data_IF_226137435149
#
_entry.id   IF_226137435149
#
_cell.length_a   1.000
_cell.length_b   1.000
_cell.length_c   1.000
_cell.angle_alpha   90.00
_cell.angle_beta   90.00
_cell.angle_gamma   90.00
#
_symmetry.space_group_name_H-M   'P 1'
#
loop_
_entity.id
_entity.type
_entity.pdbx_description
1 polymer ?
#
# COMPACT_ATOMS: atom_id res chain seq x y z
N UNK A 1 -15.79 -28.57 -37.02
CA UNK A 1 -16.83 -27.80 -35.82
C UNK A 1 -15.53 -26.20 -36.10
N UNK A 2 -15.66 -25.30 -36.68
CA UNK A 2 -15.56 -24.06 -36.39
C UNK A 2 -15.66 -22.85 -35.63
N UNK A 3 -14.67 -23.26 -34.53
CA UNK A 3 -14.82 -22.80 -33.16
C UNK A 3 -13.56 -21.86 -33.01
N UNK A 4 -13.27 -20.84 -33.39
CA UNK A 4 -11.96 -20.51 -33.28
C UNK A 4 -11.59 -18.89 -33.50
N UNK A 5 -12.64 -18.09 -34.32
CA UNK A 5 -12.50 -16.82 -34.27
C UNK A 5 -13.02 -16.22 -33.50
N UNK A 6 -14.12 -16.44 -32.61
CA UNK A 6 -14.45 -15.46 -31.41
C UNK A 6 -13.51 -16.11 -30.23
N UNK A 7 -12.93 -17.02 -29.81
CA UNK A 7 -12.18 -17.26 -28.43
C UNK A 7 -11.07 -16.96 -28.87
N UNK A 8 -10.46 -16.36 -30.09
CA UNK A 8 -8.99 -16.04 -30.30
C UNK A 8 -9.02 -14.47 -30.19
N UNK A 9 -10.51 -13.89 -30.71
CA UNK A 9 -10.65 -12.29 -29.91
C UNK A 9 -10.76 -12.33 -28.96
N UNK A 10 -11.01 -12.84 -28.05
CA UNK A 10 -11.46 -12.58 -26.70
C UNK A 10 -10.11 -13.16 -26.00
N UNK A 11 -9.45 -13.86 -26.24
CA UNK A 11 -7.94 -14.23 -25.96
C UNK A 11 -6.96 -12.92 -26.15
N UNK A 12 -7.10 -12.76 -27.27
CA UNK A 12 -5.90 -10.99 -27.51
C UNK A 12 -6.20 -9.88 -26.82
N UNK A 13 -7.97 -9.94 -26.91
CA UNK A 13 -8.32 -8.74 -26.26
C UNK A 13 -8.21 -8.83 -24.60
N UNK A 14 -8.03 -9.96 -24.06
CA UNK A 14 -7.74 -10.02 -22.59
C UNK A 14 -6.32 -10.33 -22.22
N UNK A 15 -5.11 -10.15 -22.98
CA UNK A 15 -3.91 -10.34 -23.16
C UNK A 15 -3.46 -8.54 -23.18
N UNK A 16 -4.32 -8.26 -24.38
CA UNK A 16 -3.92 -6.41 -24.97
C UNK A 16 -4.47 -6.02 -22.86
N UNK A 17 -5.73 -6.15 -22.82
CA UNK A 17 -6.16 -5.35 -21.55
C UNK A 17 -5.02 -5.30 -20.25
N UNK A 18 -4.45 -6.96 -20.39
CA UNK A 18 -3.75 -6.87 -18.67
C UNK A 18 -2.66 -6.34 -19.07
N UNK A 19 -1.88 -6.51 -20.40
CA UNK A 19 -0.31 -5.91 -20.63
C UNK A 19 -0.47 -4.41 -20.44
N UNK A 20 -1.73 -3.56 -21.06
CA UNK A 20 -2.03 -2.02 -21.33
C UNK A 20 -2.10 -1.83 -19.36
N UNK A 21 -3.03 -2.47 -18.24
CA UNK A 21 -2.55 -2.42 -17.23
C UNK A 21 -1.47 -2.40 -16.62
N UNK A 22 -0.33 -3.36 -17.01
CA UNK A 22 0.79 -3.38 -16.12
C UNK A 22 2.05 -2.53 -16.56
N UNK A 23 1.67 -2.06 -17.78
CA UNK A 23 2.48 -1.37 -18.53
C UNK A 23 2.15 0.36 -17.86
N UNK A 24 1.15 0.81 -18.04
CA UNK A 24 0.43 1.99 -17.14
C UNK A 24 1.22 1.96 -15.55
N UNK A 25 0.61 0.45 -14.96
CA UNK A 25 1.45 0.91 -13.55
C UNK A 25 2.37 0.65 -13.82
N UNK A 26 3.56 0.54 -14.41
CA UNK A 26 4.82 0.34 -14.57
C UNK A 26 5.39 2.29 -15.10
N UNK A 27 4.97 2.28 -15.88
CA UNK A 27 4.91 3.83 -15.70
C UNK A 27 4.92 4.96 -14.62
N UNK A 28 3.68 4.41 -14.24
CA UNK A 28 3.25 5.44 -13.08
C UNK A 28 3.66 5.26 -11.89
N UNK A 29 5.06 4.26 -11.68
CA UNK A 29 6.00 3.94 -10.87
C UNK A 29 6.96 4.83 -10.62
N UNK A 30 7.22 4.52 -12.24
CA UNK A 30 8.67 5.32 -12.74
C UNK A 30 8.38 6.90 -13.25
N UNK A 31 6.90 7.35 -13.61
CA UNK A 31 7.14 9.06 -13.33
C UNK A 31 7.33 9.09 -12.20
N UNK A 32 7.19 8.78 -10.96
CA UNK A 32 7.01 9.13 -9.56
C UNK A 32 8.36 9.30 -9.67
N UNK A 33 9.10 8.33 -9.61
CA UNK A 33 10.89 8.45 -9.76
C UNK A 33 11.38 9.01 -10.24
N UNK A 34 11.25 9.41 -11.49
CA UNK A 34 12.04 10.39 -12.64
C UNK A 34 11.17 11.82 -12.46
N UNK A 35 10.08 11.65 -11.15
CA UNK A 35 9.46 13.10 -10.40
C UNK A 35 8.58 13.82 -11.62
N UNK A 36 7.97 13.09 -13.04
CA UNK A 36 7.10 13.60 -13.67
C UNK A 36 5.85 13.81 -12.67
N UNK A 37 5.22 13.23 -11.95
CA UNK A 37 4.58 13.11 -10.82
C UNK A 37 4.70 12.73 -9.46
N UNK A 38 3.60 13.61 -8.77
CA UNK A 38 4.29 13.35 -7.14
C UNK A 38 4.38 11.71 -6.71
N UNK A 39 4.98 11.48 -6.16
CA UNK A 39 4.76 9.99 -5.47
C UNK A 39 3.47 9.54 -4.86
N UNK A 40 2.22 10.39 -4.62
CA UNK A 40 0.79 10.18 -4.22
C UNK A 40 0.41 9.72 -5.80
N UNK A 41 0.40 10.63 -7.08
CA UNK A 41 -0.42 10.98 -8.00
C UNK A 41 -0.06 9.25 -8.48
N UNK A 42 1.81 8.74 -8.85
CA UNK A 42 1.96 7.46 -9.01
C UNK A 42 1.18 6.37 -8.29
N UNK A 43 1.17 6.54 -7.23
CA UNK A 43 0.32 5.57 -6.38
C UNK A 43 -1.05 5.48 -6.81
N UNK A 44 -1.56 6.25 -6.35
CA UNK A 44 -3.32 6.68 -7.00
C UNK A 44 -3.34 5.59 -8.25
N UNK A 45 -2.17 6.19 -9.30
CA UNK A 45 -2.55 5.27 -10.91
C UNK A 45 -2.22 3.53 -10.24
N UNK A 46 -1.56 3.60 -10.21
CA UNK A 46 -0.89 1.70 -9.65
C UNK A 46 -2.29 1.28 -8.90
N UNK A 47 -2.77 2.24 -7.59
CA UNK A 47 -4.39 1.41 -6.96
C UNK A 47 -5.28 1.14 -8.11
N UNK A 48 -5.16 2.37 -9.17
CA UNK A 48 -6.61 2.47 -9.99
C UNK A 48 -6.66 1.27 -10.67
N UNK A 49 -5.36 1.31 -11.52
CA UNK A 49 -4.70 0.09 -12.43
C UNK A 49 -4.80 -1.35 -11.68
N UNK A 50 -4.77 -1.37 -10.60
CA UNK A 50 -4.19 -2.82 -9.90
C UNK A 50 -6.18 -3.20 -9.44
N UNK A 51 -6.86 -2.39 -9.16
CA UNK A 51 -8.54 -2.43 -9.50
C UNK A 51 -8.99 -2.75 -10.41
N UNK A 52 -8.65 -2.39 -11.21
CA UNK A 52 -9.72 -2.32 -12.83
C UNK A 52 -8.60 -4.10 -13.32
N UNK A 53 -7.51 -4.19 -12.99
CA UNK A 53 -6.78 -5.32 -13.33
C UNK A 53 -7.62 -6.60 -12.51
N UNK A 54 -8.23 -6.13 -11.20
CA UNK A 54 -8.72 -6.97 -10.07
C UNK A 54 -10.20 -7.31 -10.85
N UNK A 55 -10.65 -6.78 -11.06
CA UNK A 55 -12.31 -6.19 -11.89
C UNK A 55 -12.27 -7.03 -13.24
N UNK A 56 -11.25 -7.05 -14.29
CA UNK A 56 -11.26 -7.45 -15.14
C UNK A 56 -10.89 -9.37 -14.95
N UNK A 57 -9.72 -9.99 -14.27
CA UNK A 57 -9.71 -11.12 -13.73
C UNK A 57 -11.14 -12.09 -12.97
N UNK A 58 -11.74 -10.97 -12.50
CA UNK A 58 -12.58 -12.06 -11.88
C UNK A 58 -13.34 -11.99 -13.12
N UNK A 59 -14.48 -10.58 -13.81
CA UNK A 59 -14.65 -10.74 -15.24
C UNK A 59 -14.16 -12.24 -15.81
N UNK A 60 -13.16 -12.59 -16.26
CA UNK A 60 -12.89 -13.35 -17.10
C UNK A 60 -12.88 -14.51 -16.64
N UNK A 61 -12.47 -14.65 -15.02
CA UNK A 61 -12.70 -15.72 -14.10
C UNK A 61 -14.45 -16.53 -14.29
N UNK A 62 -14.92 -15.74 -14.12
CA UNK A 62 -16.68 -15.91 -14.26
C UNK A 62 -17.09 -16.78 -15.63
N UNK A 63 -16.78 -15.58 -16.34
CA UNK A 63 -17.12 -15.43 -17.86
C UNK A 63 -16.20 -17.27 -18.22
N UNK A 64 -14.86 -17.60 -18.52
CA UNK A 64 -14.70 -18.81 -18.41
C UNK A 64 -15.65 -19.81 -17.73
N UNK A 65 -15.89 -19.81 -16.23
CA UNK A 65 -16.39 -21.08 -15.34
C UNK A 65 -17.89 -21.34 -16.12
N UNK A 66 -18.39 -20.25 -17.20
CA UNK A 66 -19.71 -20.11 -17.20
C UNK A 66 -19.24 -21.04 -18.61
N UNK A 67 -18.92 -20.52 -19.27
CA UNK A 67 -17.80 -21.28 -20.85
C UNK A 67 -17.58 -22.58 -20.59
N UNK A 68 -17.21 -23.32 -19.48
CA UNK A 68 -16.40 -24.01 -18.85
C UNK A 68 -17.33 -25.61 -18.12
N UNK A 69 -18.18 -24.75 -17.57
CA UNK A 69 -19.93 -25.68 -17.10
C UNK A 69 -19.34 -27.34 -16.74
N UNK A 70 -18.57 -27.39 -16.00
CA UNK A 70 -17.92 -28.06 -15.59
C UNK A 70 -17.36 -28.17 -14.03
N UNK A 71 -18.23 -29.22 -13.60
CA UNK A 71 -18.23 -29.01 -11.66
C UNK A 71 -16.37 -28.80 -11.17
N UNK A 72 -15.80 -29.67 -11.85
CA UNK A 72 -14.45 -29.43 -11.64
C UNK A 72 -13.96 -27.57 -11.15
N UNK A 73 -14.09 -27.03 -12.70
CA UNK A 73 -13.28 -25.87 -12.80
C UNK A 73 -13.76 -24.84 -11.88
N UNK A 74 -16.01 -24.98 -11.70
CA UNK A 74 -16.39 -24.53 -10.96
C UNK A 74 -15.52 -24.89 -9.39
N UNK A 75 -15.68 -25.53 -8.70
CA UNK A 75 -14.74 -25.61 -7.42
C UNK A 75 -13.36 -25.20 -7.45
N UNK A 76 -12.53 -24.97 -8.52
CA UNK A 76 -11.48 -24.24 -8.47
C UNK A 76 -11.64 -22.99 -8.13
N UNK A 77 -12.03 -22.19 -9.21
CA UNK A 77 -12.66 -20.66 -8.77
C UNK A 77 -13.50 -20.35 -7.65
N UNK A 78 -14.09 -21.02 -7.30
CA UNK A 78 -14.79 -20.72 -5.46
C UNK A 78 -13.75 -21.01 -4.55
N UNK A 79 -12.75 -21.73 -4.41
CA UNK A 79 -11.77 -21.60 -3.69
C UNK A 79 -10.65 -20.23 -4.74
N UNK A 80 -10.43 -20.51 -4.86
CA UNK A 80 -9.39 -18.86 -5.29
C UNK A 80 -10.03 -17.52 -4.59
N UNK A 81 -11.69 -17.44 -4.99
CA UNK A 81 -12.84 -16.34 -4.60
C UNK A 81 -12.55 -16.36 -2.98
N UNK A 82 -12.83 -17.55 -2.40
CA UNK A 82 -12.98 -17.57 -0.91
C UNK A 82 -11.27 -17.46 -0.47
N UNK A 83 -9.98 -17.48 -0.51
CA UNK A 83 -8.97 -17.14 -0.44
C UNK A 83 -8.38 -15.68 -0.21
N UNK A 84 -9.20 -15.16 -1.89
CA UNK A 84 -9.06 -13.79 -2.11
C UNK A 84 -9.92 -12.92 -1.31
N UNK A 85 -11.16 -13.12 -0.87
CA UNK A 85 -12.16 -12.86 -0.25
C UNK A 85 -11.56 -12.78 1.09
N UNK A 86 -11.15 -13.72 1.72
CA UNK A 86 -10.85 -14.23 3.29
C UNK A 86 -9.60 -13.33 3.51
N UNK A 87 -8.56 -12.71 2.28
CA UNK A 87 -7.45 -11.87 2.56
C UNK A 87 -7.70 -10.83 2.50
N UNK A 88 -9.30 -10.26 1.88
CA UNK A 88 -9.35 -8.91 2.24
C UNK A 88 -10.19 -8.53 3.29
N UNK A 89 -11.11 -10.03 4.10
CA UNK A 89 -11.30 -9.69 5.36
C UNK A 89 -10.39 -9.05 6.58
N UNK A 90 -8.88 -10.01 6.57
CA UNK A 90 -7.89 -10.30 7.21
C UNK A 90 -7.40 -8.82 6.91
N UNK A 91 -7.53 -7.87 6.26
CA UNK A 91 -6.70 -6.50 5.71
C UNK A 91 -7.60 -5.77 6.21
N UNK A 92 -8.90 -5.48 6.67
CA UNK A 92 -9.76 -4.73 7.10
C UNK A 92 -9.51 -3.56 7.78
N UNK A 93 -9.65 -4.19 8.88
CA UNK A 93 -9.14 -3.79 10.71
C UNK A 93 -7.80 -2.40 10.11
N UNK A 94 -7.01 -2.92 9.23
CA UNK A 94 -5.78 -1.58 9.36
C UNK A 94 -6.12 -0.92 8.11
N UNK A 95 -7.71 -0.59 7.61
CA UNK A 95 -8.21 0.62 6.88
C UNK A 95 -8.39 1.67 7.74
N UNK A 96 -9.02 1.01 9.13
CA UNK A 96 -9.59 2.12 10.28
C UNK A 96 -8.75 2.79 11.25
N UNK A 97 -7.56 2.21 11.26
CA UNK A 97 -6.39 2.62 12.30
C UNK A 97 -6.22 4.30 12.14
N UNK A 98 -6.38 4.39 13.07
CA UNK A 98 -5.73 6.13 13.40
C UNK A 98 -4.51 6.28 12.55
N UNK A 99 -4.57 7.48 11.66
CA UNK A 99 -3.04 7.34 10.80
C UNK A 99 -2.40 9.02 11.19
N UNK A 100 -1.48 7.84 12.70
CA UNK A 100 -0.66 8.33 13.17
C UNK A 100 0.98 8.43 12.46
N UNK A 101 1.78 9.68 11.84
CA UNK A 101 2.90 9.84 11.46
C UNK A 101 4.12 9.95 12.14
N UNK A 102 3.81 10.25 13.37
CA UNK A 102 4.76 10.90 14.20
C UNK A 102 4.54 10.47 15.44
N UNK A 103 5.30 10.14 15.82
CA UNK A 103 5.30 9.27 17.30
C UNK A 103 6.72 9.39 18.01
N UNK A 104 6.17 10.26 19.42
CA UNK A 104 7.28 10.62 20.29
C UNK A 104 7.24 10.13 21.72
N UNK A 105 8.42 9.80 22.10
CA UNK A 105 8.74 9.22 23.49
C UNK A 105 8.36 10.34 24.70
N UNK A 106 8.30 11.67 24.07
CA UNK A 106 8.54 12.55 25.11
C UNK A 106 6.56 13.51 24.84
N UNK A 107 5.78 13.55 25.34
CA UNK A 107 4.48 14.13 24.67
C UNK A 107 4.56 15.35 25.28
N UNK A 108 5.09 15.32 26.72
CA UNK A 108 5.13 16.77 27.21
C UNK A 108 6.22 18.12 26.66
N UNK A 109 7.21 17.37 25.89
CA UNK A 109 8.04 17.91 25.19
C UNK A 109 8.30 18.06 23.85
N UNK A 110 7.26 17.34 22.98
CA UNK A 110 7.90 16.64 21.66
C UNK A 110 8.76 17.44 20.52
N UNK A 111 10.48 16.44 20.31
CA UNK A 111 11.16 17.53 19.43
C UNK A 111 10.51 18.00 18.05
N UNK A 112 11.28 18.80 18.09
CA UNK A 112 10.73 19.76 17.01
C UNK A 112 10.89 19.52 15.31
N UNK A 113 10.85 19.18 14.55
CA UNK A 113 10.92 19.35 13.08
C UNK A 113 11.79 20.66 12.43
N UNK A 114 13.19 20.76 12.63
CA UNK A 114 13.33 22.25 11.93
C UNK A 114 13.63 22.01 10.66
N UNK A 115 14.53 20.74 10.08
CA UNK A 115 15.27 20.97 8.80
C UNK A 115 14.11 20.22 7.95
N UNK A 116 13.37 19.42 8.71
CA UNK A 116 12.61 18.96 7.48
C UNK A 116 11.40 19.93 7.11
N UNK A 117 11.03 20.67 7.78
CA UNK A 117 9.98 21.82 6.99
C UNK A 117 10.60 22.48 5.42
N UNK A 118 11.95 22.72 5.94
CA UNK A 118 12.74 23.51 4.56
C UNK A 118 12.46 22.88 3.74
N UNK A 119 12.36 21.36 3.71
CA UNK A 119 12.20 20.54 2.21
C UNK A 119 11.38 19.71 1.68
N UNK A 120 10.22 19.94 2.70
CA UNK A 120 9.14 19.43 2.50
C UNK A 120 7.57 19.68 2.21
N UNK A 121 7.46 19.27 0.63
CA UNK A 121 6.27 20.38 0.07
C UNK A 121 5.22 20.47 0.82
N UNK A 122 4.13 21.31 0.52
CA UNK A 122 3.18 21.84 1.39
C UNK A 122 2.25 20.52 1.15
N UNK A 123 1.44 19.56 0.20
CA UNK A 123 1.01 18.43 0.24
C UNK A 123 1.80 17.47 1.40
N UNK A 124 2.51 17.82 2.34
CA UNK A 124 3.11 16.73 3.03
C UNK A 124 2.40 16.42 4.37
N UNK A 125 1.99 15.63 5.14
CA UNK A 125 1.33 15.51 6.48
C UNK A 125 2.07 16.73 7.18
N UNK A 126 1.45 17.16 8.05
CA UNK A 126 1.80 18.20 9.55
C UNK A 126 2.87 17.36 10.69
N UNK A 127 3.45 17.92 10.46
CA UNK A 127 4.51 18.03 12.09
C UNK A 127 3.83 18.59 13.28
N UNK A 128 2.82 19.01 13.05
CA UNK A 128 2.13 19.64 14.17
C UNK A 128 2.05 18.57 15.30
N UNK A 129 2.58 18.67 16.64
CA UNK A 129 2.20 18.00 17.84
C UNK A 129 0.64 18.33 18.34
N UNK A 130 -0.38 17.64 17.66
CA UNK A 130 -1.80 18.50 18.65
C UNK A 130 -2.59 17.52 19.33
N UNK A 131 -3.02 18.11 20.47
CA UNK A 131 -3.63 17.29 21.22
C UNK A 131 -5.18 16.33 21.14
N UNK A 132 -5.32 16.34 19.70
CA UNK A 132 -5.49 14.92 19.11
C UNK A 132 -5.02 13.78 19.10
N UNK A 133 -3.93 14.14 18.07
CA UNK A 133 -2.55 13.19 17.94
C UNK A 133 -1.96 12.69 19.60
N UNK A 134 -1.84 13.65 20.60
CA UNK A 134 -1.74 13.26 21.83
C UNK A 134 -2.20 12.14 22.00
N UNK A 135 -4.07 12.28 22.39
CA UNK A 135 -4.48 11.40 23.42
C UNK A 135 -4.65 10.34 22.60
N UNK A 136 -4.52 10.29 20.72
CA UNK A 136 -4.79 8.80 20.16
C UNK A 136 -3.32 8.39 20.63
N UNK A 137 -2.40 8.58 20.26
CA UNK A 137 -1.08 8.04 20.57
C UNK A 137 -1.01 7.55 22.14
N UNK A 138 -1.41 8.06 23.28
CA UNK A 138 -1.42 7.44 25.10
C UNK A 138 -2.84 6.85 24.58
N UNK A 139 -3.35 6.21 23.99
CA UNK A 139 -4.44 5.30 23.73
C UNK A 139 -3.98 4.31 23.07
N UNK A 140 -3.09 4.54 22.14
CA UNK A 140 -2.96 3.30 21.18
C UNK A 140 -1.19 2.91 21.52
N UNK A 141 -0.86 3.57 22.15
CA UNK A 141 0.71 3.13 22.86
C UNK A 141 0.46 3.27 23.97
N UNK A 142 0.17 3.08 24.91
CA UNK A 142 0.48 3.66 26.72
C UNK A 142 1.97 3.27 26.73
N UNK A 143 2.36 2.00 26.42
CA UNK A 143 3.27 1.46 27.18
C UNK A 143 4.96 2.26 26.71
N UNK A 144 4.73 3.29 25.80
CA UNK A 144 5.78 4.15 25.10
C UNK A 144 6.54 4.99 26.10
N UNK A 145 7.51 5.19 27.05
CA UNK A 145 8.28 5.78 27.47
C UNK A 145 9.48 6.10 26.89
N UNK A 146 9.97 7.52 27.73
CA UNK A 146 11.25 7.89 27.01
C UNK A 146 12.66 6.86 27.86
N UNK A 147 13.93 6.72 26.69
CA UNK A 147 14.80 5.71 27.08
C UNK A 147 15.73 6.74 27.76
N UNK A 148 16.20 6.67 28.99
CA UNK A 148 17.29 7.69 29.99
C UNK A 148 18.84 7.08 29.31
N UNK A 149 19.59 7.52 28.74
CA UNK A 149 20.74 6.95 28.86
C UNK A 149 21.65 7.61 29.72
N UNK A 150 22.67 7.16 30.42
CA UNK A 150 23.87 7.69 30.91
C UNK A 150 24.72 8.33 30.33
N UNK A 151 24.59 8.99 28.79
CA UNK A 151 25.64 9.52 28.35
C UNK A 151 25.72 10.67 27.79
N UNK A 152 26.36 11.57 27.52
CA UNK A 152 26.34 12.84 26.77
C UNK A 152 25.24 12.75 25.75
N UNK A 153 24.80 13.62 25.33
CA UNK A 153 23.60 13.33 24.02
C UNK A 153 24.80 13.83 22.81
N UNK A 154 26.14 14.62 22.93
CA UNK A 154 26.99 14.38 21.93
C UNK A 154 27.49 12.62 21.72
N UNK A 155 27.89 11.71 22.56
CA UNK A 155 28.22 10.50 22.65
C UNK A 155 27.30 9.88 22.12
N UNK A 156 25.80 9.84 22.25
CA UNK A 156 24.66 9.64 21.93
C UNK A 156 24.16 9.87 20.12
N UNK A 157 24.39 10.59 19.76
CA UNK A 157 24.69 11.32 18.34
C UNK A 157 26.00 10.33 17.35
N UNK A 158 26.78 10.05 18.08
CA UNK A 158 27.77 9.41 17.62
C UNK A 158 27.60 8.24 16.95
N UNK A 159 27.03 8.28 15.27
CA UNK A 159 26.87 6.88 14.98
C UNK A 159 28.06 5.84 14.84
N UNK A 160 27.98 5.31 15.90
CA UNK A 160 29.25 3.84 16.05
C UNK A 160 28.38 2.52 14.89
N UNK A 161 29.16 2.39 14.05
CA UNK A 161 28.60 1.09 13.16
C UNK A 161 28.72 -0.02 14.47
N UNK A 162 27.58 -1.08 14.12
CA UNK A 162 27.57 -2.08 15.34
C UNK A 162 29.03 -2.91 14.58
N UNK A 163 29.60 -3.32 15.63
CA UNK A 163 30.81 -3.85 15.89
C UNK A 163 29.91 -5.11 16.62
N UNK A 164 29.95 -6.25 15.95
CA UNK A 164 28.99 -7.57 16.37
C UNK A 164 30.04 -7.77 17.43
N UNK A 165 29.42 -8.12 18.37
CA UNK A 165 29.82 -9.08 19.80
C UNK A 165 29.07 -11.07 19.93
#
# INVERSE_FOLDING_TARGET
>A
MKWTSSMQIWSWGSLGMSLALVVVSLLAALGSRLGVWSSVTGLQLYVICGALALGFAVACSVSLVIAALNPARFGIAVVIAAAFLGHMIIGLPKLTAPVLHDVTTDLQDPPTFEAAIAVRGTNSNSVSHTARKVEVQTRLYPDLVPLHLEMSASRARQWTPWAGS
#
